data_IF_057466158291
#
_entry.id   IF_057466158291
#
_cell.length_a   1.000
_cell.length_b   1.000
_cell.length_c   1.000
_cell.angle_alpha   90.00
_cell.angle_beta   90.00
_cell.angle_gamma   90.00
#
_symmetry.space_group_name_H-M   'P 1'
#
loop_
_entity.id
_entity.type
_entity.pdbx_description
1 polymer ?
#
# COMPACT_ATOMS: atom_id res chain seq x y z
N UNK A 1 14.05 -24.96 6.68
CA UNK A 1 15.20 -25.24 5.22
C UNK A 1 14.86 -24.00 3.85
N UNK A 2 16.17 -23.25 4.15
CA UNK A 2 16.03 -22.14 3.08
C UNK A 2 15.89 -22.55 1.72
N UNK A 3 15.57 -22.12 0.76
CA UNK A 3 15.60 -22.41 -0.32
C UNK A 3 15.45 -20.81 -0.48
N UNK A 4 16.74 -20.58 -1.25
CA UNK A 4 17.14 -19.10 -2.11
C UNK A 4 16.90 -19.15 -3.20
N UNK A 5 17.46 -18.34 -4.73
CA UNK A 5 17.57 -18.58 -6.12
C UNK A 5 16.58 -18.64 -7.07
N UNK A 6 16.62 -18.39 -8.27
CA UNK A 6 17.25 -17.21 -8.69
C UNK A 6 16.01 -16.43 -9.66
N UNK A 7 16.80 -14.76 -9.30
CA UNK A 7 16.62 -14.03 -10.89
C UNK A 7 17.09 -14.99 -11.83
N UNK A 8 16.33 -14.65 -12.73
CA UNK A 8 16.94 -14.90 -14.29
C UNK A 8 16.07 -13.47 -15.39
N UNK A 9 16.69 -12.25 -15.64
CA UNK A 9 16.52 -11.37 -16.87
C UNK A 9 16.61 -12.02 -17.97
N UNK A 10 15.64 -12.10 -19.01
CA UNK A 10 15.70 -12.82 -20.04
C UNK A 10 14.98 -11.57 -20.92
N UNK A 11 15.68 -10.60 -21.57
CA UNK A 11 15.50 -9.84 -22.58
C UNK A 11 14.87 -10.50 -23.50
N UNK A 12 13.76 -10.42 -24.29
CA UNK A 12 13.16 -11.01 -25.35
C UNK A 12 12.88 -9.94 -26.52
N UNK A 13 13.70 -9.34 -27.71
CA UNK A 13 13.50 -8.44 -28.67
C UNK A 13 12.86 -9.58 -29.60
N UNK A 14 11.52 -9.41 -29.78
CA UNK A 14 11.11 -10.25 -31.28
C UNK A 14 10.41 -8.59 -32.43
N UNK A 15 11.38 -8.35 -32.91
CA UNK A 15 10.96 -7.65 -34.32
C UNK A 15 10.25 -8.92 -34.99
N UNK A 16 8.58 -8.25 -35.68
CA UNK A 16 8.19 -8.56 -37.25
C UNK A 16 7.50 -7.21 -37.90
N UNK A 17 7.77 -7.35 -38.78
CA UNK A 17 7.70 -6.01 -39.99
C UNK A 17 6.49 -5.62 -40.37
N UNK A 18 6.17 -4.96 -40.82
CA UNK A 18 6.87 -4.66 -42.47
C UNK A 18 6.15 -2.91 -42.78
N UNK A 19 7.08 -2.33 -43.49
CA UNK A 19 7.04 -1.59 -44.39
C UNK A 19 8.21 -0.91 -45.46
N UNK A 20 8.35 -0.84 -46.55
CA UNK A 20 9.37 -1.15 -47.64
C UNK A 20 9.38 0.73 -47.88
N UNK A 21 10.52 1.23 -48.10
CA UNK A 21 11.09 2.47 -48.37
C UNK A 21 12.05 3.27 -48.27
N UNK A 22 13.05 3.16 -49.00
CA UNK A 22 14.39 4.07 -49.20
C UNK A 22 14.59 5.13 -48.79
N UNK A 23 16.13 5.23 -48.81
CA UNK A 23 16.94 6.22 -48.47
C UNK A 23 17.39 7.41 -47.19
N UNK A 24 18.61 6.77 -46.71
CA UNK A 24 19.44 7.85 -46.05
C UNK A 24 19.35 8.79 -45.37
N UNK A 25 19.81 9.07 -44.31
CA UNK A 25 20.71 9.99 -43.43
C UNK A 25 20.92 9.81 -42.14
N UNK A 26 22.15 9.69 -41.44
CA UNK A 26 22.57 10.01 -40.26
C UNK A 26 21.58 10.59 -39.19
N UNK A 27 21.03 9.66 -37.90
CA UNK A 27 20.39 9.93 -36.87
C UNK A 27 20.62 9.28 -35.32
N UNK A 28 21.16 10.61 -34.51
CA UNK A 28 21.43 9.71 -33.34
C UNK A 28 19.91 8.82 -32.80
N UNK A 29 20.38 7.90 -32.51
CA UNK A 29 19.49 7.27 -31.41
C UNK A 29 18.49 7.76 -30.50
N UNK A 30 17.07 8.13 -30.40
CA UNK A 30 16.17 9.04 -29.70
C UNK A 30 16.04 8.57 -28.28
N UNK A 31 16.98 8.99 -27.60
CA UNK A 31 16.80 8.91 -25.87
C UNK A 31 15.09 9.20 -25.92
N UNK A 32 14.66 8.29 -25.35
CA UNK A 32 13.38 8.34 -24.57
C UNK A 32 13.31 9.09 -23.60
N UNK A 33 13.49 10.47 -23.70
CA UNK A 33 13.32 10.79 -22.43
C UNK A 33 11.84 10.30 -21.95
N UNK A 34 11.79 9.40 -20.61
CA UNK A 34 10.97 9.83 -19.62
C UNK A 34 10.47 10.92 -19.36
N UNK A 35 9.78 11.99 -20.18
CA UNK A 35 9.68 13.41 -19.02
C UNK A 35 8.65 12.52 -17.73
N UNK A 36 9.26 12.40 -16.98
CA UNK A 36 8.98 11.92 -15.72
C UNK A 36 8.41 13.03 -14.76
N UNK A 37 7.55 13.97 -15.10
CA UNK A 37 6.84 14.88 -14.76
C UNK A 37 6.93 14.76 -13.04
N UNK A 38 8.00 15.42 -12.41
CA UNK A 38 7.48 14.92 -11.13
C UNK A 38 6.49 16.06 -10.77
N UNK A 39 5.38 15.00 -9.78
CA UNK A 39 4.33 15.40 -8.83
C UNK A 39 4.94 16.84 -8.17
N UNK A 40 3.77 17.89 -8.14
CA UNK A 40 3.90 18.93 -7.45
C UNK A 40 3.27 18.56 -5.79
N UNK A 41 3.24 19.57 -5.04
CA UNK A 41 3.49 18.89 -3.92
C UNK A 41 1.92 19.00 -3.22
N UNK A 42 1.39 19.84 -4.06
CA UNK A 42 -0.10 19.70 -3.82
C UNK A 42 -0.71 18.04 -3.98
N UNK A 43 -0.18 17.48 -5.74
CA UNK A 43 -0.72 16.29 -5.81
C UNK A 43 0.33 15.13 -5.09
N UNK A 44 1.35 15.45 -4.36
CA UNK A 44 1.64 14.80 -3.47
C UNK A 44 0.87 14.40 -2.09
N UNK A 45 0.72 15.87 -1.99
CA UNK A 45 -0.08 16.10 -0.42
C UNK A 45 -1.48 15.16 -0.32
N UNK A 46 -2.30 15.47 -1.96
CA UNK A 46 -3.48 14.45 -2.27
C UNK A 46 -3.38 13.24 -1.97
N UNK A 47 -1.94 12.97 -2.78
CA UNK A 47 -2.03 11.25 -3.01
C UNK A 47 -1.77 10.91 -1.39
N UNK A 48 -0.74 11.35 -0.81
CA UNK A 48 -0.54 11.15 0.82
C UNK A 48 -2.29 10.96 2.02
N UNK A 49 -2.77 11.73 1.73
CA UNK A 49 -4.03 12.13 2.31
C UNK A 49 -5.32 10.68 1.71
N UNK A 50 -5.05 10.61 0.79
CA UNK A 50 -5.50 8.87 -0.10
C UNK A 50 -5.24 7.92 0.67
N UNK A 51 -4.09 7.46 0.72
CA UNK A 51 -3.17 6.59 1.53
C UNK A 51 -3.69 6.64 2.83
N UNK A 52 -3.81 8.06 3.53
CA UNK A 52 -4.30 7.84 5.19
C UNK A 52 -5.99 7.51 4.79
N UNK A 53 -6.49 7.85 4.26
CA UNK A 53 -8.34 7.33 4.03
C UNK A 53 -8.66 6.13 3.58
N UNK A 54 -7.84 5.27 2.89
CA UNK A 54 -7.71 3.92 2.68
C UNK A 54 -7.50 3.45 3.90
N UNK A 55 -6.53 3.67 4.73
CA UNK A 55 -5.97 3.37 6.05
C UNK A 55 -7.25 3.19 6.55
N UNK A 56 -7.79 4.19 6.99
CA UNK A 56 -8.39 4.82 7.91
C UNK A 56 -10.19 3.33 7.66
N UNK A 57 -10.14 3.56 6.20
CA UNK A 57 -11.40 3.09 5.83
C UNK A 57 -11.40 1.67 5.49
N UNK A 58 -10.53 0.96 4.93
CA UNK A 58 -10.62 -0.25 4.42
C UNK A 58 -9.67 -1.25 5.24
N UNK A 59 -8.26 -0.23 5.66
CA UNK A 59 -7.92 -1.07 6.62
C UNK A 59 -8.06 -1.20 7.82
N UNK A 60 -8.22 -0.25 8.46
CA UNK A 60 -8.91 -0.05 9.89
C UNK A 60 -10.13 -0.47 10.37
N UNK A 61 -11.03 0.38 9.56
CA UNK A 61 -12.72 0.56 9.76
C UNK A 61 -13.03 -1.18 9.65
N UNK A 62 -12.91 -1.03 8.24
CA UNK A 62 -14.04 -2.42 7.24
C UNK A 62 -13.25 -3.74 7.78
N UNK A 63 -11.67 -3.51 7.98
CA UNK A 63 -10.89 -4.53 8.23
C UNK A 63 -10.72 -4.71 9.35
N UNK A 64 -9.34 -4.54 10.18
CA UNK A 64 -8.58 -5.39 11.07
C UNK A 64 -9.69 -4.53 12.46
N UNK A 65 -10.26 -3.65 12.74
CA UNK A 65 -11.43 -3.30 13.83
C UNK A 65 -12.47 -4.45 13.48
N UNK A 66 -13.38 -4.39 12.58
CA UNK A 66 -14.53 -5.07 12.57
C UNK A 66 -13.96 -7.54 12.70
N UNK A 67 -12.67 -7.39 12.29
CA UNK A 67 -12.33 -8.84 12.22
C UNK A 67 -12.15 -8.76 14.01
N UNK A 68 -11.27 -8.11 14.72
CA UNK A 68 -11.00 -8.07 15.74
C UNK A 68 -11.79 -8.09 16.95
N UNK A 69 -13.04 -7.74 16.62
CA UNK A 69 -14.65 -7.75 17.07
C UNK A 69 -14.80 -9.09 17.28
N UNK A 70 -14.93 -9.39 16.02
CA UNK A 70 -15.78 -10.90 15.15
C UNK A 70 -14.63 -11.60 15.86
N UNK A 71 -13.67 -11.74 16.52
CA UNK A 71 -12.80 -13.11 17.17
C UNK A 71 -12.63 -12.88 18.22
N UNK A 72 -13.32 -11.14 19.09
CA UNK A 72 -13.40 -11.25 20.37
C UNK A 72 -15.00 -11.97 21.08
N UNK A 73 -15.93 -11.36 20.32
CA UNK A 73 -17.31 -11.10 20.29
C UNK A 73 -18.32 -11.91 19.58
N UNK A 74 -18.00 -11.92 18.28
CA UNK A 74 -18.74 -12.90 17.72
C UNK A 74 -19.48 -11.76 16.15
N UNK A 75 -19.49 -10.47 16.94
CA UNK A 75 -19.84 -9.22 16.21
C UNK A 75 -19.15 -8.30 15.26
N UNK A 76 -19.81 -7.59 14.78
CA UNK A 76 -19.13 -6.21 14.36
C UNK A 76 -18.59 -5.40 15.30
N UNK A 77 -17.95 -4.52 15.27
CA UNK A 77 -17.20 -3.34 15.74
C UNK A 77 -18.28 -2.46 16.65
N UNK A 78 -19.60 -2.35 15.50
CA UNK A 78 -20.75 -1.59 15.98
C UNK A 78 -21.78 -2.38 16.62
N UNK A 79 -21.24 -3.81 17.05
CA UNK A 79 -22.29 -4.95 17.80
C UNK A 79 -23.11 -6.00 16.70
N UNK A 80 -22.99 -5.64 15.14
CA UNK A 80 -23.86 -6.17 14.65
C UNK A 80 -23.77 -7.24 14.15
N UNK A 81 -24.46 -8.14 13.12
CA UNK A 81 -24.71 -9.46 12.90
C UNK A 81 -23.15 -9.15 11.26
N UNK A 82 -21.51 -9.83 11.33
CA UNK A 82 -20.53 -9.86 10.69
C UNK A 82 -20.75 -10.98 9.28
N UNK A 83 -20.97 -10.30 8.10
CA UNK A 83 -20.69 -11.43 7.10
C UNK A 83 -19.06 -10.91 6.98
N UNK A 84 -18.54 -12.36 7.78
CA UNK A 84 -16.75 -12.32 7.74
C UNK A 84 -16.42 -12.96 6.81
N UNK A 85 -17.45 -13.32 5.70
CA UNK A 85 -16.48 -13.81 4.18
C UNK A 85 -16.28 -12.93 3.20
N UNK A 86 -17.38 -11.51 3.49
CA UNK A 86 -17.32 -10.55 2.30
C UNK A 86 -16.23 -9.56 3.27
N UNK A 87 -16.00 -9.60 4.59
CA UNK A 87 -15.01 -8.68 5.42
C UNK A 87 -13.94 -9.16 4.79
N UNK A 88 -13.24 -10.49 4.60
CA UNK A 88 -11.63 -10.83 4.50
C UNK A 88 -11.85 -10.05 3.25
N UNK A 89 -12.79 -10.33 2.06
CA UNK A 89 -12.57 -10.09 0.75
C UNK A 89 -12.60 -8.88 0.59
N UNK A 90 -13.32 -7.92 1.33
CA UNK A 90 -13.08 -6.43 1.33
C UNK A 90 -11.59 -5.69 2.04
N UNK A 91 -11.49 -6.30 3.20
CA UNK A 91 -9.39 -6.84 3.25
C UNK A 91 -8.96 -6.90 2.51
N UNK A 92 -8.82 -7.81 2.02
CA UNK A 92 -7.73 -8.57 1.11
C UNK A 92 -7.33 -7.49 -0.17
N UNK A 93 -8.91 -7.21 -0.70
CA UNK A 93 -8.65 -6.28 -1.45
C UNK A 93 -8.15 -5.07 -1.33
N UNK A 94 -8.62 -4.17 -0.31
CA UNK A 94 -7.71 -3.50 0.81
C UNK A 94 -5.99 -3.49 0.54
N UNK A 95 -5.72 -4.85 1.11
CA UNK A 95 -4.38 -4.91 1.80
C UNK A 95 -3.33 -5.16 -0.12
N UNK A 96 -4.13 -5.25 -1.26
CA UNK A 96 -3.31 -5.82 -2.25
C UNK A 96 -2.57 -4.13 -2.89
N UNK A 97 -3.18 -3.01 -2.09
CA UNK A 97 -2.98 -1.44 -2.50
C UNK A 97 -1.03 -1.72 -1.46
N UNK A 98 -1.43 -2.02 -0.87
CA UNK A 98 -0.10 -1.77 0.32
C UNK A 98 1.03 -1.67 -0.37
N UNK A 99 1.71 -2.12 -1.26
CA UNK A 99 2.89 -2.51 -1.82
C UNK A 99 3.02 -1.37 -2.81
N UNK A 100 1.58 -1.01 -3.57
CA UNK A 100 1.98 0.11 -4.45
C UNK A 100 2.36 1.35 -3.83
N UNK A 101 1.41 1.68 -2.57
CA UNK A 101 1.72 2.57 -1.52
C UNK A 101 2.85 3.12 -0.88
N UNK A 102 3.29 1.66 -0.56
CA UNK A 102 4.84 1.88 0.19
C UNK A 102 5.60 2.06 -0.82
N UNK A 103 5.50 1.98 -2.19
CA UNK A 103 6.62 2.15 -3.20
C UNK A 103 6.06 3.69 -3.35
N UNK A 104 5.08 3.92 -3.37
CA UNK A 104 5.16 6.33 -3.58
C UNK A 104 5.08 6.72 -2.37
N UNK A 105 5.00 6.05 -1.21
CA UNK A 105 5.91 7.02 -0.03
C UNK A 105 7.33 7.36 0.16
N UNK A 106 7.70 6.05 -0.23
CA UNK A 106 8.99 5.41 -0.22
C UNK A 106 10.22 6.51 -1.12
N UNK A 107 9.38 6.31 -2.67
CA UNK A 107 9.86 7.42 -3.50
C UNK A 107 10.32 8.65 -3.25
N UNK A 108 9.28 9.19 -2.35
CA UNK A 108 9.29 10.64 -2.36
C UNK A 108 10.68 11.29 -1.79
N UNK A 109 11.52 11.89 -2.39
CA UNK A 109 12.72 12.68 -2.19
C UNK A 109 13.16 13.87 -1.80
N UNK A 110 11.95 14.45 -1.51
CA UNK A 110 12.31 15.96 -0.57
C UNK A 110 11.94 15.58 0.86
N UNK A 111 13.39 16.50 1.35
CA UNK A 111 13.01 16.29 2.88
C UNK A 111 12.03 16.63 4.01
N UNK A 112 11.24 17.79 3.36
CA UNK A 112 10.31 18.00 3.95
C UNK A 112 9.19 16.88 4.21
N UNK A 113 8.79 15.71 3.17
CA UNK A 113 8.58 14.08 3.58
C UNK A 113 9.21 13.39 4.18
N UNK A 114 10.59 13.69 5.09
CA UNK A 114 10.95 12.10 6.18
C UNK A 114 10.24 11.88 7.33
N UNK A 115 9.26 13.09 7.84
CA UNK A 115 8.50 12.61 9.18
C UNK A 115 7.43 11.39 8.46
N UNK A 116 6.98 12.10 7.58
CA UNK A 116 5.56 11.60 6.83
C UNK A 116 6.24 9.73 6.37
N UNK A 117 7.50 9.80 6.18
CA UNK A 117 8.13 8.59 5.52
C UNK A 117 8.66 7.69 6.75
N UNK A 118 9.09 8.32 8.37
CA UNK A 118 9.34 7.50 9.58
C UNK A 118 7.49 6.94 10.06
N UNK A 119 6.66 7.77 9.63
CA UNK A 119 5.19 7.09 10.55
C UNK A 119 5.09 6.26 9.30
N UNK A 120 5.08 6.73 8.48
CA UNK A 120 4.96 5.39 7.40
C UNK A 120 5.42 4.40 7.23
N UNK A 121 6.45 3.74 7.90
CA UNK A 121 7.20 3.28 7.58
C UNK A 121 6.60 1.99 9.09
N UNK A 122 6.37 2.83 9.74
CA UNK A 122 5.70 1.91 11.34
C UNK A 122 4.68 1.46 10.92
N UNK A 123 3.69 2.44 10.16
CA UNK A 123 1.83 2.05 10.64
C UNK A 123 2.42 0.56 9.30
N UNK A 124 2.97 0.53 8.02
CA UNK A 124 3.14 -0.28 6.62
C UNK A 124 4.21 -1.72 7.63
N UNK A 125 4.92 -1.65 8.24
CA UNK A 125 5.38 -2.63 8.96
C UNK A 125 4.35 -3.30 9.91
N UNK A 126 3.52 -2.45 11.49
CA UNK A 126 2.31 -3.07 11.52
C UNK A 126 1.47 -3.72 10.82
N UNK A 127 0.55 -2.97 9.55
CA UNK A 127 -0.47 -3.58 8.91
C UNK A 127 0.40 -5.14 8.13
N UNK A 128 1.60 -5.11 8.09
CA UNK A 128 2.10 -6.57 7.49
C UNK A 128 2.11 -7.56 8.49
N UNK A 129 2.13 -7.18 9.85
CA UNK A 129 2.20 -7.99 10.75
C UNK A 129 0.77 -8.54 11.22
N UNK A 130 0.04 -7.42 11.12
CA UNK A 130 -1.67 -7.65 11.57
C UNK A 130 -1.71 -8.92 9.87
N UNK A 131 -1.73 -8.13 9.25
CA UNK A 131 -2.62 -8.74 7.64
C UNK A 131 -1.64 -10.64 7.95
N UNK A 132 -0.21 -10.77 8.29
CA UNK A 132 -0.15 -12.26 8.28
C UNK A 132 -0.69 -12.90 9.16
N UNK A 133 -1.17 -12.12 10.39
CA UNK A 133 -1.87 -12.92 11.21
C UNK A 133 -3.42 -13.43 10.57
N UNK A 134 -4.08 -12.27 10.01
CA UNK A 134 -4.93 -12.65 9.01
C UNK A 134 -5.16 -13.66 8.41
N UNK A 135 -4.07 -13.73 7.41
CA UNK A 135 -3.86 -15.20 6.63
C UNK A 135 -3.34 -16.12 6.54
N UNK A 136 -2.36 -16.48 8.22
CA UNK A 136 -2.49 -17.25 9.07
C UNK A 136 -3.08 -18.31 9.63
N UNK A 137 -4.44 -17.84 10.22
CA UNK A 137 -5.05 -18.15 10.49
C UNK A 137 -6.92 -18.06 9.83
N UNK A 138 -7.27 -18.93 10.50
CA UNK A 138 -8.74 -19.05 10.64
C UNK A 138 -9.45 -18.23 11.36
N UNK A 139 -10.36 -17.39 10.62
CA UNK A 139 -11.40 -16.20 11.80
C UNK A 139 -12.53 -16.77 11.61
N UNK A 140 -12.81 -17.37 13.29
CA UNK A 140 -14.01 -17.50 13.72
C UNK A 140 -14.14 -16.64 14.70
N UNK A 141 -15.41 -16.37 15.29
CA UNK A 141 -16.16 -15.50 15.88
C UNK A 141 -15.17 -16.19 17.61
N UNK A 142 -15.51 -15.63 18.07
CA UNK A 142 -15.37 -15.84 19.64
C UNK A 142 -14.20 -16.75 19.73
N UNK A 143 -12.66 -16.71 19.03
CA UNK A 143 -11.75 -17.18 18.97
C UNK A 143 -10.74 -16.75 19.95
N UNK A 144 -11.12 -14.80 20.79
CA UNK A 144 -9.63 -14.43 20.98
C UNK A 144 -8.45 -13.95 20.32
N UNK A 145 -8.57 -14.35 19.09
CA UNK A 145 -7.48 -13.41 18.59
C UNK A 145 -6.85 -12.51 17.97
N UNK A 146 -5.68 -12.59 18.57
CA UNK A 146 -4.84 -11.25 18.52
C UNK A 146 -3.81 -11.15 17.17
N UNK A 147 -4.96 -9.71 16.89
CA UNK A 147 -4.23 -9.27 15.68
C UNK A 147 -3.32 -8.21 15.91
N UNK A 148 -2.76 -8.02 17.03
CA UNK A 148 -1.65 -6.72 17.14
C UNK A 148 -1.47 -5.38 16.66
N UNK A 149 -3.04 -5.19 17.04
CA UNK A 149 -3.46 -4.03 16.64
C UNK A 149 -3.23 -2.44 17.36
N UNK A 150 -2.77 -2.90 18.48
CA UNK A 150 -2.16 -1.72 19.55
C UNK A 150 -1.80 -0.26 19.37
N UNK A 151 -0.99 -0.30 18.36
CA UNK A 151 0.38 0.40 18.06
C UNK A 151 -0.06 1.36 16.99
N UNK A 152 -1.25 0.76 16.19
CA UNK A 152 -1.48 0.91 14.51
C UNK A 152 -2.06 2.24 14.60
N UNK A 153 -2.91 2.92 15.43
CA UNK A 153 -3.55 3.60 15.62
C UNK A 153 -2.63 4.85 16.25
N UNK A 154 -1.79 4.19 16.82
CA UNK A 154 -0.48 6.14 17.14
C UNK A 154 0.09 6.02 15.84
N UNK A 155 0.66 5.42 15.11
CA UNK A 155 1.37 5.63 13.61
C UNK A 155 0.26 6.08 12.64
N UNK A 156 -0.75 5.69 13.05
CA UNK A 156 -1.94 6.58 11.37
C UNK A 156 -1.98 8.13 11.98
N UNK A 157 -2.26 8.07 13.54
CA UNK A 157 -2.14 9.44 14.12
C UNK A 157 -0.82 10.31 13.62
N UNK A 158 0.12 9.45 13.95
CA UNK A 158 1.37 10.40 13.59
C UNK A 158 1.46 10.79 11.83
N UNK A 159 0.89 9.87 11.18
CA UNK A 159 1.05 10.05 9.89
C UNK A 159 0.22 10.86 9.16
N UNK A 160 -0.92 11.28 9.75
CA UNK A 160 -2.23 12.02 9.33
C UNK A 160 -1.61 13.69 9.97
N UNK A 161 -0.88 13.82 10.94
CA UNK A 161 -0.20 14.68 11.72
C UNK A 161 0.45 15.56 10.55
N UNK A 162 1.74 14.81 10.15
CA UNK A 162 2.71 14.53 9.23
C UNK A 162 2.43 15.68 8.06
N UNK A 163 0.99 14.96 7.52
CA UNK A 163 0.77 15.11 6.08
C UNK A 163 -0.27 16.28 6.00
N UNK A 164 -0.79 16.61 7.25
CA UNK A 164 -1.41 18.01 7.72
C UNK A 164 -0.26 19.19 7.95
N UNK A 165 1.05 18.96 8.37
CA UNK A 165 2.45 19.92 8.62
C UNK A 165 2.59 20.67 6.85
N UNK A 166 2.30 19.53 5.81
CA UNK A 166 2.65 19.83 4.55
C UNK A 166 1.47 20.77 3.75
N UNK A 167 0.77 21.44 4.03
CA UNK A 167 -0.33 21.82 4.08
C UNK A 167 0.05 23.12 4.50
N UNK A 168 0.65 23.31 5.47
CA UNK A 168 0.94 24.55 6.53
C UNK A 168 2.43 25.20 6.07
N UNK A 169 3.11 24.65 5.08
CA UNK A 169 4.30 25.17 4.78
C UNK A 169 4.63 25.63 3.67
#
# INVERSE_FOLDING_TARGET
MKKLLFVLLAGMLMLTGCSKGNDDKSGEAPKSSESSSEMSTEEVTAKLREINDWYVTDIWNIGLCDIGYYTTSGTSATGEELDIELTLKQYNEAVSKLEEYNTFVNGLKDKKYDDVKFAWEKLYKGIKESDKIVQSNEIKANSGLDLKTDKLSQYQSAFQKYINALSES
#
